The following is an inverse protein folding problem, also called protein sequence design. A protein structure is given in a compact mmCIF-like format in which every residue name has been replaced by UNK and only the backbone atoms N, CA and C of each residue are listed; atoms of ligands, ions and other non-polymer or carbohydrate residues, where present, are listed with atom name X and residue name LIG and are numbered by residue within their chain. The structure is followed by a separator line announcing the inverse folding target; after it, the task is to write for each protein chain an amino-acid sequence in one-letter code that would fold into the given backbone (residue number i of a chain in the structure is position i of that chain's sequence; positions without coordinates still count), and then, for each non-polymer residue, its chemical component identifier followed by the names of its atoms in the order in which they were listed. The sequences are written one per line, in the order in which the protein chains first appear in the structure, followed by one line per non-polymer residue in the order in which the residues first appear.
data_IF_812462736394
#
_entry.id   IF_812462736394
#
_cell.length_a   1.000
_cell.length_b   1.000
_cell.length_c   1.000
_cell.angle_alpha   90.00
_cell.angle_beta   90.00
_cell.angle_gamma   90.00
#
_symmetry.space_group_name_H-M   'P 1'
#
loop_
_entity.id
_entity.type
_entity.pdbx_description
1 polymer ?
#
# COMPACT_ATOMS: atom_id res chain seq x y z
N UNK A 1 -9.23 -4.28 -7.62
CA UNK A 1 -8.08 -4.84 -8.32
C UNK A 1 -7.33 -3.56 -7.60
N UNK A 2 -7.28 -2.93 -8.19
CA UNK A 2 -5.97 -1.60 -7.60
C UNK A 2 -5.82 -1.41 -6.29
N UNK A 3 -7.17 -0.91 -5.47
CA UNK A 3 -7.16 -0.33 -4.27
C UNK A 3 -6.19 -1.96 -3.10
N UNK A 4 -6.56 -3.08 -3.45
CA UNK A 4 -5.53 -4.46 -2.99
C UNK A 4 -4.34 -4.43 -4.04
N UNK A 5 -3.79 -3.76 -4.52
CA UNK A 5 -2.29 -4.01 -5.21
C UNK A 5 -1.55 -2.91 -4.29
N UNK A 6 -2.37 -0.79 -3.87
CA UNK A 6 -2.22 -0.37 -3.17
C UNK A 6 -2.01 -0.75 -1.96
N UNK A 7 -2.91 -1.62 -1.12
CA UNK A 7 -3.06 -2.04 0.22
C UNK A 7 -1.74 -2.75 0.52
N UNK A 8 -0.88 -3.83 -0.53
CA UNK A 8 0.47 -4.27 -0.19
C UNK A 8 1.24 -3.53 -0.47
N UNK A 9 0.94 -2.48 -1.33
CA UNK A 9 2.39 -1.11 -1.55
C UNK A 9 3.04 -1.02 -0.28
N UNK A 10 1.21 -0.35 0.13
CA UNK A 10 1.78 0.48 2.02
C UNK A 10 2.00 -0.31 2.50
N UNK A 11 1.34 -2.03 2.86
CA UNK A 11 1.73 -2.81 3.86
C UNK A 11 3.16 -2.80 3.64
N UNK A 12 3.73 -3.37 2.62
CA UNK A 12 5.04 -3.75 2.31
C UNK A 12 6.12 -2.45 2.42
N UNK A 13 6.17 -1.25 2.26
CA UNK A 13 6.46 -0.12 3.06
C UNK A 13 6.55 0.35 4.50
N UNK A 14 5.25 -0.16 4.71
CA UNK A 14 5.24 -0.06 6.21
C UNK A 14 6.77 -0.60 7.03
N UNK A 15 6.62 -1.57 6.88
CA UNK A 15 7.09 -2.96 7.10
C UNK A 15 8.93 -3.18 6.45
N UNK A 16 9.41 -2.63 5.32
CA UNK A 16 10.33 -2.08 5.12
C UNK A 16 11.20 -0.84 5.75
N UNK A 17 10.25 0.00 5.89
CA UNK A 17 10.55 1.43 6.76
C UNK A 17 11.02 0.95 7.59
N UNK A 18 10.43 -0.15 8.15
CA UNK A 18 10.82 -0.74 10.17
C UNK A 18 9.94 -0.02 11.13
N UNK A 19 8.84 0.45 10.37
CA UNK A 19 7.61 0.96 10.94
C UNK A 19 7.25 -0.07 12.13
N UNK A 20 7.26 -1.55 11.55
CA UNK A 20 6.19 -2.58 11.67
C UNK A 20 6.67 -3.77 11.19
N UNK A 21 6.83 -5.33 12.46
CA UNK A 21 7.41 -6.11 11.56
C UNK A 21 6.24 -6.88 11.06
N UNK A 22 5.12 -6.86 11.75
CA UNK A 22 4.36 -6.92 10.70
C UNK A 22 2.37 -5.96 10.04
N UNK A 23 1.81 -6.09 9.12
CA UNK A 23 1.28 -4.78 9.06
C UNK A 23 0.03 -5.57 8.28
N UNK A 24 -1.06 -5.30 8.48
CA UNK A 24 -2.34 -5.06 7.61
C UNK A 24 -2.93 -3.99 7.40
N UNK A 25 -3.42 -3.75 6.34
CA UNK A 25 -4.15 -2.19 6.08
C UNK A 25 -5.51 -3.08 5.25
N UNK A 26 -6.93 -1.85 5.91
CA UNK A 26 -7.61 -2.20 5.52
C UNK A 26 -8.49 -0.54 4.56
N UNK A 27 -9.02 -1.12 3.14
CA UNK A 27 -9.05 0.69 2.68
C UNK A 27 -10.48 0.46 2.05
N UNK A 28 -11.59 0.87 2.54
CA UNK A 28 -12.75 0.85 2.04
C UNK A 28 -13.33 2.11 1.15
N UNK A 29 -14.39 2.00 0.03
CA UNK A 29 -15.07 3.02 -1.28
C UNK A 29 -16.46 2.91 -0.77
N UNK A 30 -16.98 3.92 -1.22
CA UNK A 30 -18.53 4.01 -1.31
C UNK A 30 -18.02 4.02 -2.86
N UNK A 31 -19.71 3.53 -3.51
CA UNK A 31 -19.52 4.02 -5.01
C UNK A 31 -20.01 5.04 -5.67
N UNK A 32 -19.13 5.89 -6.42
CA UNK A 32 -19.13 7.50 -7.23
C UNK A 32 -18.08 8.16 -5.70
N UNK A 33 -17.70 7.81 -5.11
CA UNK A 33 -16.60 8.84 -3.91
C UNK A 33 -15.09 8.45 -3.95
N UNK A 34 -14.95 9.40 -4.47
CA UNK A 34 -13.23 9.01 -4.96
C UNK A 34 -12.53 8.93 -3.58
N UNK A 35 -12.40 10.01 -2.54
CA UNK A 35 -11.68 9.47 -1.38
C UNK A 35 -12.13 8.27 -0.45
N UNK A 36 -11.12 7.54 -0.33
CA UNK A 36 -11.68 6.39 0.71
C UNK A 36 -12.30 6.35 2.02
N UNK A 37 -13.36 5.71 2.23
CA UNK A 37 -14.43 5.77 3.62
C UNK A 37 -13.88 5.46 4.51
N UNK A 38 -12.77 4.84 4.23
CA UNK A 38 -11.90 4.39 5.68
C UNK A 38 -10.74 3.72 5.16
N UNK A 39 -9.73 3.93 6.28
CA UNK A 39 -7.95 3.91 6.05
C UNK A 39 -7.52 3.74 7.31
N UNK A 40 -7.67 2.00 7.65
CA UNK A 40 -6.93 1.30 9.00
C UNK A 40 -6.10 0.61 9.11
N UNK A 41 -4.79 0.75 9.83
CA UNK A 41 -3.89 0.15 10.09
C UNK A 41 -4.03 -0.61 11.51
N UNK A 42 -3.43 -2.04 10.72
CA UNK A 42 -3.17 -2.86 12.36
C UNK A 42 -1.69 -3.66 12.63
N UNK A 43 -0.77 -3.37 12.92
CA UNK A 43 0.36 -3.91 13.77
C UNK A 43 0.54 -4.87 14.18
N UNK A 44 -0.49 -5.29 14.57
CA UNK A 44 -0.68 -6.43 15.49
C UNK A 44 0.73 -6.41 16.52
N UNK A 45 0.95 -4.81 17.39
CA UNK A 45 1.60 -5.01 18.99
C UNK A 45 3.38 -4.96 18.09
N UNK A 46 3.43 -4.59 16.96
CA UNK A 46 4.62 -4.97 16.19
C UNK A 46 5.82 -3.52 16.01
N UNK A 47 4.47 -2.76 15.82
CA UNK A 47 4.54 -0.83 15.42
C UNK A 47 5.44 -0.46 16.54
N UNK A 48 6.61 0.59 15.81
CA UNK A 48 7.20 1.37 16.42
C UNK A 48 6.21 2.42 16.92
N UNK A 49 5.65 3.17 16.23
CA UNK A 49 4.36 3.96 16.95
C UNK A 49 2.67 3.38 16.09
N UNK A 50 2.30 3.76 17.32
CA UNK A 50 0.60 3.87 17.09
C UNK A 50 -0.20 3.50 15.81
N UNK A 51 -0.92 2.89 15.79
CA UNK A 51 -1.46 1.96 14.32
C UNK A 51 -2.62 3.34 13.88
N UNK A 52 -2.56 4.34 14.42
CA UNK A 52 -3.55 5.49 14.20
C UNK A 52 -2.80 6.37 13.74
N UNK A 53 -1.47 6.60 13.88
CA UNK A 53 -0.38 7.32 13.23
C UNK A 53 0.21 7.16 12.31
N UNK A 54 0.88 5.60 12.09
CA UNK A 54 0.72 4.97 11.40
C UNK A 54 -0.01 5.19 9.76
N UNK A 55 -1.26 4.95 10.41
CA UNK A 55 -2.77 5.22 9.43
C UNK A 55 -2.84 6.66 8.85
N UNK A 56 -2.44 7.68 10.05
CA UNK A 56 -1.75 9.32 9.38
C UNK A 56 -0.85 9.36 8.32
N UNK A 57 0.11 8.41 8.22
CA UNK A 57 1.58 8.66 7.51
C UNK A 57 0.65 8.17 6.10
N UNK A 58 -0.19 6.75 5.97
CA UNK A 58 -0.18 6.69 5.16
C UNK A 58 -1.31 7.27 4.48
N UNK A 59 -2.47 8.36 4.82
CA UNK A 59 -2.96 9.13 4.24
C UNK A 59 -2.29 10.40 3.68
N UNK A 60 -1.15 10.73 4.04
CA UNK A 60 -0.14 12.18 4.18
C UNK A 60 0.61 11.64 2.96
N UNK A 61 1.38 10.22 2.47
CA UNK A 61 2.36 10.00 1.68
C UNK A 61 2.05 9.13 0.49
N UNK A 62 0.82 8.47 0.55
CA UNK A 62 -0.20 7.66 -0.58
C UNK A 62 -1.27 8.51 -0.93
N UNK A 63 -1.17 8.55 -2.34
CA UNK A 63 -2.57 8.67 -3.21
C UNK A 63 -3.83 7.73 -3.38
N UNK A 64 -4.75 7.72 -1.92
CA UNK A 64 -5.50 6.39 -2.26
C UNK A 64 -6.81 6.54 -3.12
N UNK A 65 -7.39 7.45 -3.90
CA UNK A 65 -8.24 7.45 -4.51
C UNK A 65 -8.26 6.76 -5.83
N UNK A 66 -9.15 6.24 -6.39
CA UNK A 66 -8.85 5.20 -7.57
C UNK A 66 -8.35 5.62 -8.74
N UNK A 67 -8.04 7.04 -9.06
CA UNK A 67 -7.21 7.57 -10.25
C UNK A 67 -5.84 7.70 -10.03
N UNK A 68 -5.64 8.12 -8.65
CA UNK A 68 -3.89 8.45 -7.94
C UNK A 68 -3.40 6.80 -7.95
N UNK A 69 -4.36 6.17 -7.61
CA UNK A 69 -3.88 4.57 -7.25
C UNK A 69 -3.44 4.18 -8.51
N UNK A 70 -3.85 4.58 -9.99
CA UNK A 70 -3.84 4.06 -10.81
C UNK A 70 -2.47 4.50 -11.86
N UNK A 71 -1.92 6.26 -11.61
CA UNK A 71 -1.06 6.72 -11.75
C UNK A 71 0.25 6.65 -10.65
N UNK A 72 -0.27 6.63 -9.20
CA UNK A 72 1.16 5.69 -8.37
C UNK A 72 1.63 4.49 -8.91
N UNK A 73 0.75 3.47 -9.03
CA UNK A 73 1.63 2.27 -9.59
C UNK A 73 1.40 1.87 -11.15
N UNK A 74 1.23 3.22 -11.68
CA UNK A 74 1.69 2.87 -13.48
C UNK A 74 0.67 1.67 -14.04
N UNK A 75 -1.16 1.43 -13.68
CA UNK A 75 -1.91 0.33 -13.92
C UNK A 75 -2.16 -0.07 -15.24
N UNK A 76 -1.97 1.59 -16.35
CA UNK A 76 -2.43 1.39 -17.48
C UNK A 76 -1.72 0.64 -18.46
N UNK A 77 -1.55 -0.61 -18.69
CA UNK A 77 -0.32 -1.66 -18.80
C UNK A 77 -1.02 -3.21 -19.33
N UNK A 78 -0.45 -3.47 -20.15
CA UNK A 78 -0.89 -4.84 -20.19
C UNK A 78 0.45 -5.67 -19.55
N UNK A 79 0.20 -5.51 -17.89
CA UNK A 79 0.96 -6.33 -17.30
C UNK A 79 0.48 -7.13 -16.30
N UNK A 80 -1.24 -7.46 -16.45
CA UNK A 80 -1.73 -8.30 -15.65
C UNK A 80 -1.79 -10.07 -15.99
N UNK A 81 -0.93 -10.51 -17.09
CA UNK A 81 -1.32 -12.35 -17.65
C UNK A 81 -0.06 -12.71 -16.37
N UNK A 82 1.16 -12.14 -16.14
CA UNK A 82 1.59 -13.20 -15.33
C UNK A 82 1.75 -13.14 -14.02
N UNK A 83 0.10 -12.00 -13.36
CA UNK A 83 -0.23 -12.39 -12.02
C UNK A 83 -1.14 -13.61 -11.95
N UNK A 84 -1.80 -13.92 -13.41
CA UNK A 84 -2.49 -14.82 -13.23
C UNK A 84 -2.45 -15.99 -12.63
N UNK A 85 -1.71 -16.23 -12.65
CA UNK A 85 -0.94 -17.68 -11.86
C UNK A 85 0.34 -17.26 -10.93
N UNK A 86 0.49 -18.36 -9.87
CA UNK A 86 2.16 -18.25 -8.69
C UNK A 86 1.41 -17.03 -8.24
N UNK A 87 0.14 -16.42 -7.65
CA UNK A 87 0.14 -15.55 -6.92
C UNK A 87 0.34 -13.63 -7.90
N UNK A 88 -0.19 -13.03 -7.02
CA UNK A 88 -0.05 -11.33 -7.24
C UNK A 88 0.85 -10.82 -6.80
N UNK A 89 1.24 -11.31 -5.22
CA UNK A 89 2.01 -10.57 -4.41
C UNK A 89 3.19 -11.67 -3.66
N UNK A 90 4.78 -10.74 -3.52
CA UNK A 90 5.58 -11.77 -2.37
C UNK A 90 6.21 -12.28 -4.25
N UNK A 91 6.34 -11.58 -5.42
CA UNK A 91 7.25 -11.56 -6.15
C UNK A 91 7.47 -10.57 -6.68
N UNK A 92 9.09 -10.12 -7.00
CA UNK A 92 9.78 -9.22 -7.92
C UNK A 92 9.85 -9.55 -9.18
N UNK A 93 8.83 -8.99 -9.33
CA UNK A 93 9.15 -8.77 -11.07
C UNK A 93 9.03 -6.91 -11.81
N UNK A 94 9.61 -6.54 -12.48
CA UNK A 94 9.45 -5.19 -12.97
C UNK A 94 8.01 -4.39 -13.03
N UNK A 95 7.43 -5.31 -13.29
CA UNK A 95 5.50 -5.00 -14.03
C UNK A 95 4.74 -4.44 -12.61
N UNK A 96 5.25 -5.53 -11.56
CA UNK A 96 4.75 -5.53 -10.18
C UNK A 96 4.86 -4.71 -9.81
N UNK A 97 4.46 -3.16 -9.51
CA UNK A 97 5.40 -2.18 -9.37
C UNK A 97 4.64 -1.77 -8.14
N UNK A 98 3.76 -2.51 -7.32
CA UNK A 98 3.04 -2.81 -5.80
C UNK A 98 4.01 -3.36 -4.74
N UNK A 99 4.75 -4.20 -5.89
CA UNK A 99 6.38 -5.05 -4.70
C UNK A 99 7.17 -4.14 -4.30
N UNK A 100 7.28 -2.69 -4.82
CA UNK A 100 8.64 -1.94 -4.47
C UNK A 100 8.39 -1.18 -3.84
N UNK A 101 10.19 -1.05 -2.75
CA UNK A 101 9.59 -0.52 -1.48
C UNK A 101 9.67 1.06 -1.41
N UNK A 102 10.34 2.25 -2.29
CA UNK A 102 10.49 3.12 -2.54
C UNK A 102 10.12 4.12 -2.25
N UNK A 103 8.74 4.02 -1.00
CA UNK A 103 8.31 4.65 0.04
C UNK A 103 8.76 4.45 1.28
N UNK A 104 9.41 3.83 1.49
CA UNK A 104 10.34 2.91 2.57
C UNK A 104 11.06 4.05 3.22
N UNK A 105 12.27 4.52 2.85
CA UNK A 105 12.60 5.98 3.56
C UNK A 105 12.03 6.63 3.85
N UNK A 106 11.18 7.13 3.37
CA UNK A 106 10.62 8.51 3.23
C UNK A 106 9.57 7.97 4.52
N UNK A 107 8.83 6.84 4.79
CA UNK A 107 8.16 6.88 5.93
C UNK A 107 9.06 6.60 7.17
N UNK A 108 10.28 6.36 6.52
CA UNK A 108 11.19 5.88 8.22
C UNK A 108 11.50 7.23 8.76
N UNK A 109 11.81 8.15 7.46
CA UNK A 109 12.27 9.66 8.51
C UNK A 109 10.99 10.32 8.99
N UNK A 110 9.84 9.38 9.24
CA UNK A 110 8.42 9.82 10.16
C UNK A 110 8.81 8.95 11.76
N UNK A 111 10.22 8.20 12.08
CA UNK A 111 10.42 7.86 13.39
C UNK A 111 11.43 8.60 14.17
#
# INVERSE_FOLDING_TARGET
RSAAYAGRYVAKNIVAAGLADRCEIQISYAIGVAEPTSVAVNSFGTGKLDDDRIAQLVKDNFELRPKGLVEMLDLKRPIYCKTAAYGHFGREDEDFTWEKTDKADLLRSAL
#
